data_IF_974342104459
#
_entry.id   IF_974342104459
#
_cell.length_a   1.000
_cell.length_b   1.000
_cell.length_c   1.000
_cell.angle_alpha   90.00
_cell.angle_beta   90.00
_cell.angle_gamma   90.00
#
_symmetry.space_group_name_H-M   'P 1'
#
loop_
_entity.id
_entity.type
_entity.pdbx_description
1 polymer ?
#
# COMPACT_ATOMS: atom_id res chain seq x y z
N UNK A 1 -5.34 -11.35 -12.58
CA UNK A 1 -5.64 -11.63 -11.44
C UNK A 1 -6.93 -11.04 -10.30
N UNK A 2 -7.29 -9.31 -10.51
CA UNK A 2 -8.20 -9.22 -9.78
C UNK A 2 -10.13 -9.72 -10.52
N UNK A 3 -9.26 -9.38 -11.33
CA UNK A 3 -11.12 -10.47 -12.24
C UNK A 3 -11.38 -11.33 -11.38
N UNK A 4 -10.32 -12.43 -11.43
CA UNK A 4 -10.73 -13.99 -11.25
C UNK A 4 -10.65 -14.00 -9.44
N UNK A 5 -10.73 -12.91 -8.60
CA UNK A 5 -10.69 -12.57 -7.38
C UNK A 5 -12.27 -12.16 -6.88
N UNK A 6 -12.61 -11.05 -7.81
CA UNK A 6 -13.79 -10.50 -7.83
C UNK A 6 -14.92 -11.48 -7.70
N UNK A 7 -15.32 -12.32 -8.07
CA UNK A 7 -16.06 -13.22 -7.91
C UNK A 7 -16.15 -14.00 -6.79
N UNK A 8 -14.89 -13.88 -6.21
CA UNK A 8 -14.72 -15.01 -4.59
C UNK A 8 -15.12 -14.43 -3.36
N UNK A 9 -15.53 -13.15 -3.85
CA UNK A 9 -15.80 -12.34 -2.54
C UNK A 9 -16.85 -11.78 -2.20
N UNK A 10 -17.50 -12.01 -1.16
CA UNK A 10 -19.02 -11.67 -0.95
C UNK A 10 -19.22 -10.53 -1.20
N UNK A 11 -20.38 -9.50 -1.39
CA UNK A 11 -20.92 -8.38 -0.85
C UNK A 11 -20.12 -7.24 0.05
N UNK A 12 -19.66 -6.63 -0.11
CA UNK A 12 -18.70 -5.47 0.72
C UNK A 12 -17.71 -6.30 1.29
N UNK A 13 -17.02 -7.40 0.86
CA UNK A 13 -15.55 -8.15 0.57
C UNK A 13 -14.53 -7.00 0.32
N UNK A 14 -13.19 -6.98 0.67
CA UNK A 14 -12.32 -6.10 0.57
C UNK A 14 -11.08 -7.03 -0.07
N UNK A 15 -10.52 -6.38 -0.95
CA UNK A 15 -9.13 -6.71 -1.70
C UNK A 15 -7.85 -5.36 -1.23
N UNK A 16 -7.27 -5.85 -1.58
CA UNK A 16 -5.57 -4.87 -0.61
C UNK A 16 -4.65 -5.74 -2.26
N UNK A 17 -4.09 -5.06 -2.66
CA UNK A 17 -2.99 -4.95 -3.51
C UNK A 17 -1.63 -4.61 -3.73
N UNK A 18 -0.85 -5.14 -3.49
CA UNK A 18 0.48 -4.98 -2.93
C UNK A 18 1.37 -4.59 -4.39
N UNK A 19 1.70 -3.37 -4.49
CA UNK A 19 2.10 -2.91 -5.79
C UNK A 19 3.53 -2.68 -5.64
N UNK A 20 4.69 -3.52 -6.26
CA UNK A 20 5.81 -2.84 -6.31
C UNK A 20 6.56 -1.34 -6.94
N UNK A 21 5.65 -1.37 -8.01
CA UNK A 21 5.67 -0.27 -8.88
C UNK A 21 4.78 0.82 -9.09
N UNK A 22 4.47 1.95 -9.45
CA UNK A 22 3.78 2.87 -9.69
C UNK A 22 2.50 2.36 -11.15
N UNK A 23 3.27 1.64 -12.13
CA UNK A 23 3.23 1.09 -13.12
C UNK A 23 2.08 -0.14 -12.54
N UNK A 24 2.38 -0.96 -11.28
CA UNK A 24 1.16 -1.72 -11.46
C UNK A 24 0.16 -1.37 -10.41
N UNK A 25 0.63 -0.34 -9.84
CA UNK A 25 -0.64 0.42 -8.63
C UNK A 25 -2.03 0.77 -9.85
N UNK A 26 -1.53 1.53 -11.02
CA UNK A 26 -2.28 1.96 -11.96
C UNK A 26 -3.03 1.05 -12.82
N UNK A 27 -2.26 -0.29 -13.11
CA UNK A 27 -3.05 -1.47 -13.67
C UNK A 27 -4.25 -2.15 -12.81
N UNK A 28 -3.69 -2.15 -11.16
CA UNK A 28 -4.73 -2.47 -10.22
C UNK A 28 -5.81 -1.72 -10.59
N UNK A 29 -5.63 -0.37 -10.13
CA UNK A 29 -6.61 0.73 -10.25
C UNK A 29 -7.58 0.24 -11.16
N UNK A 30 -6.60 0.32 -12.64
CA UNK A 30 -8.40 0.44 -13.50
C UNK A 30 -8.81 -1.15 -14.06
N UNK A 31 -8.05 -2.14 -13.25
CA UNK A 31 -8.59 -3.32 -12.99
C UNK A 31 -9.87 -3.39 -12.09
N UNK A 32 -9.88 -2.83 -10.64
CA UNK A 32 -10.72 -2.49 -9.65
C UNK A 32 -11.69 -2.11 -10.12
N UNK A 33 -11.71 -0.46 -11.10
CA UNK A 33 -13.11 -0.07 -11.40
C UNK A 33 -14.00 -1.25 -12.52
N UNK A 34 -13.10 -1.59 -13.37
CA UNK A 34 -13.40 -2.11 -14.71
C UNK A 34 -14.24 -3.79 -14.15
N UNK A 35 -13.80 -4.03 -13.09
CA UNK A 35 -14.62 -5.17 -12.58
C UNK A 35 -16.09 -4.93 -11.59
N UNK A 36 -16.37 -3.16 -11.54
CA UNK A 36 -16.88 -2.89 -10.54
C UNK A 36 -16.49 -2.52 -8.89
N UNK A 37 -15.40 -2.96 -8.89
CA UNK A 37 -14.91 -2.56 -7.19
C UNK A 37 -14.70 -1.42 -7.10
N UNK A 38 -14.88 -0.54 -5.91
CA UNK A 38 -14.43 0.68 -5.21
C UNK A 38 -13.19 0.74 -4.97
N UNK A 39 -12.21 1.55 -5.15
CA UNK A 39 -10.59 2.05 -4.62
C UNK A 39 -11.44 3.10 -3.57
N UNK A 40 -11.28 2.55 -2.32
CA UNK A 40 -11.26 3.07 -1.22
C UNK A 40 -10.50 3.93 -0.73
N UNK A 41 -9.27 3.24 -1.01
CA UNK A 41 -7.55 4.16 -0.60
C UNK A 41 -6.26 3.95 -1.80
N UNK A 42 -5.83 4.53 -1.77
CA UNK A 42 -4.42 3.78 -2.21
C UNK A 42 -3.28 4.80 -1.82
N UNK A 43 -1.77 3.97 -1.70
CA UNK A 43 -0.52 5.08 -1.15
C UNK A 43 0.57 3.92 -0.93
N UNK A 44 1.41 5.07 -0.22
CA UNK A 44 2.77 4.02 0.44
C UNK A 44 2.95 4.22 1.39
N UNK A 45 3.51 3.46 2.74
CA UNK A 45 3.64 3.66 4.19
C UNK A 45 5.56 3.86 4.16
N UNK A 46 5.66 4.90 4.51
CA UNK A 46 7.01 5.48 4.81
C UNK A 46 7.11 5.22 6.13
N UNK A 47 7.92 4.30 6.55
CA UNK A 47 8.42 3.70 8.22
C UNK A 47 9.57 4.97 8.44
N UNK A 48 9.46 5.54 9.42
CA UNK A 48 10.25 6.28 9.94
C UNK A 48 10.45 6.54 11.43
N UNK A 49 11.50 5.52 11.76
CA UNK A 49 11.67 4.91 12.95
C UNK A 49 12.78 6.19 13.84
N UNK A 50 12.19 6.07 15.41
CA UNK A 50 12.74 7.27 16.07
C UNK A 50 13.71 6.33 16.79
N UNK A 51 14.90 6.87 17.59
CA UNK A 51 16.09 6.66 18.28
C UNK A 51 16.35 7.35 19.63
N UNK A 52 16.85 6.77 21.02
CA UNK A 52 17.14 8.01 21.86
C UNK A 52 18.29 8.13 21.41
N UNK A 53 18.47 9.99 21.74
CA UNK A 53 19.77 10.70 21.72
C UNK A 53 20.73 10.62 23.07
N UNK A 54 21.90 10.33 22.63
CA UNK A 54 22.95 10.08 23.77
C UNK A 54 23.24 10.54 25.37
N UNK A 55 22.53 12.01 24.74
CA UNK A 55 22.35 13.22 25.69
C UNK A 55 20.97 13.59 26.35
N UNK A 56 20.06 12.46 26.31
CA UNK A 56 18.48 12.62 26.49
C UNK A 56 18.04 13.24 25.11
N UNK A 57 16.46 12.91 25.56
CA UNK A 57 15.79 13.35 24.45
C UNK A 57 15.49 12.29 23.04
N UNK A 58 14.51 12.64 21.76
CA UNK A 58 14.52 11.77 20.80
C UNK A 58 14.45 11.89 19.74
N UNK A 59 14.95 11.28 18.79
CA UNK A 59 15.43 11.93 17.00
C UNK A 59 14.86 11.03 15.91
N UNK A 60 14.65 11.54 15.08
CA UNK A 60 14.67 10.47 13.65
C UNK A 60 16.03 9.46 13.57
N UNK A 61 15.60 8.42 13.38
CA UNK A 61 16.91 7.25 13.42
C UNK A 61 17.45 7.78 11.97
N UNK A 62 19.15 7.04 11.81
CA UNK A 62 20.19 7.77 10.27
C UNK A 62 18.90 6.39 9.30
N UNK A 63 18.28 5.31 9.12
CA UNK A 63 17.98 4.43 8.71
C UNK A 63 17.55 5.25 7.23
N UNK A 64 18.26 4.56 6.48
CA UNK A 64 17.64 4.98 5.01
C UNK A 64 16.17 4.76 4.90
N UNK A 65 15.06 5.50 4.31
CA UNK A 65 13.92 5.78 3.78
C UNK A 65 14.27 4.62 2.89
N UNK A 66 13.63 3.18 2.44
CA UNK A 66 13.57 2.48 1.01
C UNK A 66 11.63 2.58 0.75
N UNK A 67 12.13 2.45 -0.73
CA UNK A 67 10.71 1.78 -0.86
C UNK A 67 10.23 0.47 -1.00
N UNK A 68 9.01 -0.03 -0.06
CA UNK A 68 8.49 -1.11 0.17
C UNK A 68 7.89 -1.52 -1.44
N UNK A 69 6.50 -1.16 -1.21
CA UNK A 69 5.73 -1.01 -2.41
C UNK A 69 4.53 0.03 -2.01
N UNK A 70 3.61 0.29 -2.82
CA UNK A 70 2.31 0.99 -2.96
C UNK A 70 1.53 -0.24 -2.42
N UNK A 71 0.13 0.20 -1.73
CA UNK A 71 -0.91 -0.57 -1.40
C UNK A 71 -2.09 0.36 -2.14
N UNK A 72 -3.05 -0.81 -2.86
CA UNK A 72 -4.28 -0.73 -3.10
C UNK A 72 -5.53 -1.42 -2.84
#
# INVERSE_FOLDING_TARGET
VISEIEPLLRAGGRLACYCPTTIQLEKCWEAAESNGLIVEWAGEMIERRWVKASRGGVRPGNTPIGHTAFLL
#
